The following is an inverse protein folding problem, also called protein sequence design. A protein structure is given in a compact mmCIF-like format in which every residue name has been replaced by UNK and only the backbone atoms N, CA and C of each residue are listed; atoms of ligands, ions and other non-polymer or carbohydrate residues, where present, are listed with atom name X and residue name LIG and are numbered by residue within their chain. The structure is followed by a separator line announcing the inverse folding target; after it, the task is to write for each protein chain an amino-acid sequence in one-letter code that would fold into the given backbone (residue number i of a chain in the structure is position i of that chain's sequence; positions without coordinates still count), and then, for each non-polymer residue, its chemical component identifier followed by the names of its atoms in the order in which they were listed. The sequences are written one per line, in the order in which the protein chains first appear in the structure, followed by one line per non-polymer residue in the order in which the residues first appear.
data_IF_357248372325
#
_entry.id   IF_357248372325
#
_cell.length_a   1.000
_cell.length_b   1.000
_cell.length_c   1.000
_cell.angle_alpha   90.00
_cell.angle_beta   90.00
_cell.angle_gamma   90.00
#
_symmetry.space_group_name_H-M   'P 1'
#
loop_
_entity.id
_entity.type
_entity.pdbx_description
1 polymer ?
#
# COMPACT_ATOMS: atom_id res chain seq x y z
N UNK A 1 -44.62 -39.59 57.76
CA UNK A 1 -42.90 -39.40 57.38
C UNK A 1 -42.83 -38.35 56.46
N UNK A 2 -42.38 -37.31 57.01
CA UNK A 2 -41.80 -35.72 56.20
C UNK A 2 -40.90 -36.09 55.65
N UNK A 3 -40.00 -35.84 54.67
CA UNK A 3 -39.37 -35.67 54.17
C UNK A 3 -39.49 -34.41 52.98
N UNK A 4 -39.01 -33.67 53.44
CA UNK A 4 -39.03 -31.73 52.49
C UNK A 4 -38.20 -31.62 51.27
N UNK A 5 -39.24 -31.84 50.31
CA UNK A 5 -38.13 -31.05 49.25
C UNK A 5 -38.25 -29.29 49.22
N UNK A 6 -36.94 -28.68 49.20
CA UNK A 6 -36.58 -27.54 49.20
C UNK A 6 -36.76 -27.31 47.65
N UNK A 7 -37.46 -26.55 46.98
CA UNK A 7 -37.81 -26.28 45.74
C UNK A 7 -37.16 -24.31 45.99
N UNK A 8 -35.71 -24.18 45.58
CA UNK A 8 -35.29 -22.93 45.74
C UNK A 8 -36.15 -22.09 44.89
N UNK A 9 -36.52 -21.32 45.59
CA UNK A 9 -37.74 -20.28 44.89
C UNK A 9 -36.52 -19.26 44.00
N UNK A 10 -36.86 -18.39 42.82
CA UNK A 10 -36.11 -17.73 42.20
C UNK A 10 -36.08 -16.31 42.78
N UNK A 11 -35.01 -15.76 42.87
CA UNK A 11 -34.37 -14.64 43.14
C UNK A 11 -33.95 -14.23 42.08
N UNK A 12 -34.94 -13.18 40.89
CA UNK A 12 -34.65 -13.02 39.91
C UNK A 12 -34.00 -11.12 39.91
N UNK A 13 -32.53 -11.32 40.99
CA UNK A 13 -31.95 -9.54 40.89
C UNK A 13 -31.94 -9.00 39.31
N UNK A 14 -32.73 -8.97 39.39
CA UNK A 14 -32.66 -7.30 37.69
C UNK A 14 -31.69 -6.57 38.44
N UNK A 15 -30.44 -7.19 37.97
CA UNK A 15 -29.57 -5.79 37.05
C UNK A 15 -29.72 -5.97 36.03
N UNK A 16 -30.47 -4.32 35.91
CA UNK A 16 -30.18 -3.73 34.23
C UNK A 16 -28.33 -3.43 34.15
N UNK A 17 -27.82 -4.69 33.89
CA UNK A 17 -27.27 -4.63 33.14
C UNK A 17 -27.70 -4.08 31.65
N UNK A 18 -27.47 -2.47 31.44
CA UNK A 18 -27.14 -2.07 30.32
C UNK A 18 -26.86 -2.87 29.00
N UNK A 19 -27.18 -4.14 28.74
CA UNK A 19 -26.89 -4.84 27.45
C UNK A 19 -27.02 -3.43 26.72
N UNK A 20 -25.62 -2.90 26.01
CA UNK A 20 -25.75 -2.78 24.89
C UNK A 20 -25.80 -4.15 24.10
N UNK A 21 -26.62 -3.96 23.51
CA UNK A 21 -27.48 -4.73 22.58
C UNK A 21 -26.37 -4.11 21.60
N UNK A 22 -25.00 -4.44 21.27
CA UNK A 22 -24.48 -4.25 19.78
C UNK A 22 -25.55 -4.50 18.97
N UNK A 23 -25.81 -3.47 17.88
CA UNK A 23 -26.38 -3.32 16.74
C UNK A 23 -26.24 -4.54 16.23
N UNK A 24 -27.22 -5.74 16.19
CA UNK A 24 -27.39 -6.32 15.35
C UNK A 24 -27.36 -6.61 14.19
N UNK A 25 -26.57 -5.68 13.06
CA UNK A 25 -27.29 -5.54 11.42
C UNK A 25 -25.89 -5.56 10.56
N UNK A 26 -25.20 -6.48 10.40
CA UNK A 26 -24.69 -6.83 9.44
C UNK A 26 -25.40 -8.08 8.57
N UNK A 27 -26.07 -7.87 7.50
CA UNK A 27 -26.79 -8.63 6.84
C UNK A 27 -26.06 -9.53 5.81
N UNK A 28 -24.85 -9.89 6.15
CA UNK A 28 -23.91 -10.58 5.24
C UNK A 28 -22.86 -10.97 6.26
N UNK A 29 -22.19 -11.90 5.07
CA UNK A 29 -20.72 -11.97 5.83
C UNK A 29 -19.69 -11.81 4.80
N UNK A 30 -18.84 -11.12 4.75
CA UNK A 30 -17.93 -10.26 4.28
C UNK A 30 -16.28 -10.98 3.87
N UNK A 31 -16.46 -12.66 4.69
CA UNK A 31 -15.49 -13.36 4.43
C UNK A 31 -15.44 -14.74 3.17
N UNK A 32 -16.92 -14.87 2.91
CA UNK A 32 -17.70 -15.19 2.53
C UNK A 32 -18.91 -14.39 1.03
N UNK A 33 -18.36 -13.06 1.18
CA UNK A 33 -19.02 -12.65 0.46
C UNK A 33 -20.85 -12.74 0.02
N UNK A 34 -21.65 -13.02 1.23
CA UNK A 34 -22.53 -13.17 1.16
C UNK A 34 -23.56 -12.39 1.63
N UNK A 35 -24.17 -11.56 0.67
CA UNK A 35 -25.06 -10.41 0.88
C UNK A 35 -26.22 -10.18 0.49
N UNK A 36 -27.15 -9.77 1.01
CA UNK A 36 -28.61 -9.71 0.46
C UNK A 36 -28.71 -8.93 -1.17
N UNK A 37 -27.61 -7.58 -1.10
CA UNK A 37 -27.60 -7.28 -2.70
C UNK A 37 -26.47 -7.50 -3.29
N UNK A 38 -26.81 -8.07 -4.40
CA UNK A 38 -26.83 -8.44 -5.56
C UNK A 38 -25.28 -7.65 -6.24
N UNK A 39 -25.62 -6.81 -6.17
CA UNK A 39 -24.10 -5.43 -6.56
C UNK A 39 -22.74 -5.89 -5.49
N UNK A 40 -23.24 -5.80 -3.87
CA UNK A 40 -22.27 -5.64 -3.08
C UNK A 40 -21.72 -7.30 -2.92
N UNK A 41 -22.25 -8.47 -3.29
CA UNK A 41 -22.19 -9.80 -3.56
C UNK A 41 -20.77 -9.73 -4.74
N UNK A 42 -21.19 -8.54 -5.63
CA UNK A 42 -20.09 -8.77 -6.75
C UNK A 42 -18.76 -8.21 -6.56
N UNK A 43 -19.43 -7.26 -5.89
CA UNK A 43 -18.18 -5.71 -5.58
C UNK A 43 -17.18 -6.53 -4.75
N UNK A 44 -17.74 -7.06 -3.80
CA UNK A 44 -16.91 -7.63 -2.89
C UNK A 44 -15.96 -8.87 -2.93
N UNK A 45 -16.69 -9.50 -4.10
CA UNK A 45 -15.72 -11.03 -5.04
C UNK A 45 -14.82 -10.06 -5.65
N UNK A 46 -14.80 -8.89 -6.39
CA UNK A 46 -14.08 -8.69 -7.44
C UNK A 46 -12.93 -7.67 -6.81
N UNK A 47 -13.07 -6.46 -5.35
CA UNK A 47 -12.64 -5.66 -5.30
C UNK A 47 -12.30 -6.06 -3.77
N UNK A 48 -10.84 -6.09 -3.83
CA UNK A 48 -10.07 -6.43 -2.40
C UNK A 48 -10.24 -5.38 -1.17
N UNK A 49 -10.43 -4.21 -1.51
CA UNK A 49 -10.59 -2.62 -0.77
C UNK A 49 -11.74 -3.06 -0.21
N UNK A 50 -13.12 -3.32 -0.90
CA UNK A 50 -14.53 -3.51 -0.96
C UNK A 50 -14.89 -4.54 0.26
N UNK A 51 -13.91 -5.95 0.07
CA UNK A 51 -13.49 -6.87 1.25
C UNK A 51 -13.15 -6.20 2.29
N UNK A 52 -12.24 -5.64 2.18
CA UNK A 52 -11.02 -4.97 3.47
C UNK A 52 -12.16 -4.54 4.28
N UNK A 53 -12.89 -3.19 3.11
CA UNK A 53 -13.98 -2.78 4.38
C UNK A 53 -14.70 -3.09 4.99
N UNK A 54 -15.61 -4.45 4.64
CA UNK A 54 -16.62 -4.86 5.03
C UNK A 54 -16.13 -5.67 6.22
N UNK A 55 -14.58 -6.48 6.39
CA UNK A 55 -14.56 -6.46 7.13
C UNK A 55 -14.02 -6.25 8.67
N UNK A 56 -13.99 -4.58 8.55
CA UNK A 56 -13.98 -3.47 9.71
C UNK A 56 -15.48 -4.04 10.96
N UNK A 57 -14.99 -4.30 12.11
CA UNK A 57 -16.71 -4.40 12.58
C UNK A 57 -17.48 -3.19 12.93
N UNK A 58 -16.52 -1.68 12.69
CA UNK A 58 -17.17 -0.67 12.64
C UNK A 58 -17.84 -0.18 11.43
N UNK A 59 -17.32 -0.99 9.75
CA UNK A 59 -18.63 -1.20 9.15
C UNK A 59 -19.20 -2.17 8.87
N UNK A 60 -19.74 -3.03 10.08
CA UNK A 60 -20.78 -4.04 9.79
C UNK A 60 -21.73 -3.92 9.57
N UNK A 61 -22.35 -2.69 9.54
CA UNK A 61 -23.70 -1.98 9.50
C UNK A 61 -24.04 -1.89 7.94
N UNK A 62 -23.05 -2.17 6.87
CA UNK A 62 -23.59 -2.22 5.93
C UNK A 62 -24.50 -2.65 5.30
N UNK A 63 -25.37 -2.47 4.89
CA UNK A 63 -27.20 -3.08 4.69
C UNK A 63 -27.25 -3.41 2.54
N UNK A 64 -26.59 -2.41 2.14
CA UNK A 64 -26.22 -2.39 0.10
C UNK A 64 -25.36 -1.47 -0.10
N UNK A 65 -25.39 -2.00 -1.79
CA UNK A 65 -23.89 -1.02 -2.38
C UNK A 65 -23.49 0.19 -2.15
N UNK A 66 -25.45 0.92 -1.66
CA UNK A 66 -25.73 2.42 -1.83
C UNK A 66 -24.91 2.68 -0.46
N UNK A 67 -24.53 1.86 0.77
CA UNK A 67 -24.14 2.50 2.20
C UNK A 67 -22.73 2.46 1.83
N UNK A 68 -22.12 2.03 0.78
CA UNK A 68 -20.32 2.28 1.08
C UNK A 68 -20.37 3.73 0.69
N UNK A 69 -19.14 4.03 1.29
CA UNK A 69 -18.43 5.37 1.14
C UNK A 69 -18.41 5.52 -1.11
N UNK A 70 -17.96 6.55 -0.98
CA UNK A 70 -17.81 6.51 -2.88
C UNK A 70 -16.86 6.27 -3.85
N UNK A 71 -15.77 6.42 -2.29
CA UNK A 71 -14.41 5.88 -2.46
C UNK A 71 -14.30 4.50 -3.20
N UNK A 72 -15.25 3.87 -2.28
CA UNK A 72 -15.74 2.36 -2.12
C UNK A 72 -16.33 1.81 -3.27
N UNK A 73 -17.64 2.72 -3.89
CA UNK A 73 -18.32 2.34 -4.78
C UNK A 73 -17.59 2.72 -6.05
N UNK A 74 -16.83 2.73 -6.07
CA UNK A 74 -16.30 2.82 -7.90
C UNK A 74 -16.43 3.79 -8.41
N UNK A 75 -16.97 5.17 -7.81
CA UNK A 75 -17.61 6.29 -8.77
C UNK A 75 -16.23 6.84 -9.35
N UNK A 76 -16.23 7.64 -10.66
CA UNK A 76 -15.70 8.73 -11.00
C UNK A 76 -15.90 9.81 -10.82
N UNK A 77 -14.95 11.02 -10.21
CA UNK A 77 -15.43 12.60 -9.58
C UNK A 77 -15.83 12.69 -10.84
N UNK A 78 -17.53 13.36 -10.55
CA UNK A 78 -18.37 13.89 -11.42
C UNK A 78 -19.76 13.93 -11.21
N UNK A 79 -20.31 13.07 -10.37
CA UNK A 79 -21.80 12.50 -10.73
C UNK A 79 -22.90 12.99 -9.41
N UNK A 80 -22.17 13.64 -8.41
CA UNK A 80 -22.45 14.07 -7.45
C UNK A 80 -23.97 15.30 -7.11
N UNK A 81 -23.50 16.56 -8.48
CA UNK A 81 -24.06 17.31 -8.48
C UNK A 81 -25.01 17.50 -9.47
N UNK A 82 -25.61 16.27 -9.59
CA UNK A 82 -27.12 15.74 -10.84
C UNK A 82 -27.92 15.96 -9.71
N UNK A 83 -28.06 14.98 -8.92
CA UNK A 83 -29.44 15.08 -7.62
C UNK A 83 -29.56 15.97 -6.87
N UNK A 84 -29.36 17.29 -6.46
CA UNK A 84 -29.54 18.05 -5.95
C UNK A 84 -30.16 19.47 -6.66
N UNK A 85 -30.09 19.74 -7.80
CA UNK A 85 -30.08 20.66 -8.03
C UNK A 85 -31.88 20.98 -9.39
N UNK A 86 -32.35 20.05 -9.16
CA UNK A 86 -33.96 20.15 -9.32
C UNK A 86 -34.60 21.47 -8.89
N UNK A 87 -34.45 22.47 -9.45
CA UNK A 87 -35.58 23.89 -9.25
C UNK A 87 -34.53 25.06 -9.80
N UNK A 88 -34.73 25.47 -10.91
CA UNK A 88 -34.59 26.24 -12.06
C UNK A 88 -33.19 27.76 -11.67
N UNK A 89 -33.38 28.48 -12.25
CA UNK A 89 -33.48 28.06 -13.83
C UNK A 89 -31.64 28.34 -14.71
N UNK A 90 -31.76 28.22 -16.14
CA UNK A 90 -30.39 28.87 -16.77
C UNK A 90 -30.36 29.64 -16.76
N UNK A 91 -29.05 30.20 -17.08
CA UNK A 91 -28.18 31.29 -17.65
C UNK A 91 -27.20 30.59 -18.20
N UNK A 92 -27.34 30.20 -19.61
CA UNK A 92 -26.54 30.93 -20.66
C UNK A 92 -25.06 30.73 -20.58
N UNK A 93 -24.05 30.55 -22.03
CA UNK A 93 -22.96 29.28 -22.34
C UNK A 93 -21.63 30.40 -21.75
N UNK A 94 -21.01 29.39 -20.87
CA UNK A 94 -19.48 30.02 -20.55
C UNK A 94 -18.85 29.15 -21.72
N UNK A 95 -18.08 30.16 -22.19
CA UNK A 95 -16.70 29.65 -22.71
C UNK A 95 -15.82 28.97 -22.24
N UNK A 96 -16.00 27.95 -23.04
CA UNK A 96 -14.60 27.01 -22.73
C UNK A 96 -13.14 27.94 -22.93
N UNK A 97 -12.62 28.61 -21.48
CA UNK A 97 -11.47 28.95 -21.11
C UNK A 97 -10.80 27.96 -20.70
N UNK A 98 -9.90 27.35 -22.07
CA UNK A 98 -8.54 26.66 -21.89
C UNK A 98 -7.86 26.86 -20.38
N UNK A 99 -8.19 26.36 -19.18
CA UNK A 99 -7.23 26.61 -18.67
C UNK A 99 -6.12 26.86 -17.94
N UNK A 100 -5.45 27.59 -18.46
CA UNK A 100 -3.95 27.70 -18.52
C UNK A 100 -3.45 26.94 -17.05
N UNK A 101 -2.22 26.17 -17.48
CA UNK A 101 -2.01 25.71 -16.34
C UNK A 101 -1.57 25.78 -15.11
N UNK A 102 -1.71 25.72 -13.85
CA UNK A 102 -1.48 26.52 -12.93
C UNK A 102 -0.07 27.14 -13.03
N UNK A 103 0.46 28.05 -12.04
CA UNK A 103 2.10 28.97 -12.13
C UNK A 103 2.78 28.19 -11.45
N UNK A 104 3.71 27.72 -11.09
CA UNK A 104 4.70 26.48 -10.35
C UNK A 104 4.60 27.17 -9.72
N UNK A 105 4.33 26.41 -8.31
CA UNK A 105 4.74 26.53 -6.83
C UNK A 105 3.69 27.03 -6.10
N UNK A 106 3.10 27.79 -7.37
CA UNK A 106 1.61 27.44 -6.30
C UNK A 106 0.53 26.57 -5.52
N UNK A 107 -0.18 26.61 -5.08
CA UNK A 107 -1.26 26.12 -3.93
C UNK A 107 -2.21 25.25 -5.38
N UNK A 108 -2.57 25.98 -5.75
CA UNK A 108 -3.37 25.26 -6.95
C UNK A 108 -2.71 24.08 -7.57
N UNK A 109 -1.41 24.31 -7.81
CA UNK A 109 0.13 23.40 -8.73
C UNK A 109 -0.19 22.41 -8.10
N UNK A 110 0.27 22.73 -6.69
CA UNK A 110 0.38 21.39 -5.38
C UNK A 110 -0.86 20.41 -5.46
N UNK A 111 -2.36 21.25 -5.21
CA UNK A 111 -3.39 20.83 -5.13
C UNK A 111 -3.87 19.78 -6.07
N UNK A 112 -3.74 20.16 -7.23
CA UNK A 112 -3.82 19.50 -8.81
C UNK A 112 -2.93 18.26 -9.01
N UNK A 113 -1.66 18.41 -8.07
CA UNK A 113 -0.87 17.35 -8.14
C UNK A 113 -1.07 16.29 -7.16
N UNK A 114 -1.95 16.71 -5.70
CA UNK A 114 -2.27 15.83 -5.09
C UNK A 114 -3.81 15.16 -5.28
N UNK A 115 -4.52 16.11 -6.24
CA UNK A 115 -5.59 15.17 -7.33
C UNK A 115 -5.37 14.31 -7.79
N UNK A 116 -4.36 14.20 -8.22
CA UNK A 116 -3.75 13.29 -9.68
C UNK A 116 -3.05 12.18 -9.52
N UNK A 117 -2.48 12.31 -8.06
CA UNK A 117 -2.11 11.23 -6.68
C UNK A 117 -3.09 10.23 -6.58
N UNK A 118 -4.07 10.96 -6.32
CA UNK A 118 -5.13 10.16 -5.51
C UNK A 118 -6.24 9.91 -6.67
N UNK A 119 -6.46 10.07 -7.72
CA UNK A 119 -7.05 9.78 -8.81
C UNK A 119 -6.54 8.75 -9.51
N UNK A 120 -5.39 8.15 -9.35
CA UNK A 120 -4.45 7.20 -9.55
C UNK A 120 -4.18 7.49 -10.73
N UNK A 121 -4.32 8.69 -11.86
CA UNK A 121 -3.55 8.80 -12.79
C UNK A 121 -2.21 9.08 -13.08
N UNK A 122 -1.44 10.00 -11.72
CA UNK A 122 -0.32 9.54 -11.72
C UNK A 122 0.18 8.20 -11.93
N UNK A 123 -0.29 7.26 -11.08
CA UNK A 123 0.23 5.84 -11.41
C UNK A 123 0.12 5.47 -13.02
N UNK A 124 -1.26 5.16 -13.40
CA UNK A 124 -1.56 5.35 -14.84
C UNK A 124 -0.86 5.71 -15.64
N UNK A 125 0.06 7.11 -15.30
CA UNK A 125 1.08 7.93 -16.46
C UNK A 125 2.31 7.14 -15.94
N UNK A 126 2.74 6.85 -14.65
CA UNK A 126 3.95 5.82 -14.07
C UNK A 126 4.21 4.64 -14.60
N UNK A 127 2.98 3.47 -14.89
CA UNK A 127 2.59 2.39 -15.57
C UNK A 127 2.73 2.65 -17.42
N UNK A 128 2.37 3.68 -17.78
CA UNK A 128 2.66 4.28 -19.50
C UNK A 128 4.07 4.49 -19.44
N UNK A 129 4.28 5.22 -18.91
CA UNK A 129 6.00 5.43 -18.97
C UNK A 129 6.62 3.76 -18.70
N UNK A 130 6.66 3.52 -17.93
CA UNK A 130 7.39 2.10 -17.97
C UNK A 130 7.31 1.36 -18.90
N UNK A 131 5.60 0.88 -19.70
CA UNK A 131 5.30 0.18 -20.71
C UNK A 131 6.08 1.03 -21.93
N UNK A 132 6.84 2.24 -21.88
CA UNK A 132 7.02 2.70 -23.38
C UNK A 132 8.75 2.83 -22.94
N UNK A 133 9.09 2.65 -21.74
CA UNK A 133 10.44 2.52 -21.78
C UNK A 133 11.29 1.13 -22.13
N UNK A 134 12.16 1.09 -22.99
CA UNK A 134 12.47 0.12 -23.42
C UNK A 134 13.06 -0.92 -22.75
N UNK A 135 13.44 -2.88 -22.43
CA UNK A 135 14.25 -3.12 -21.69
C UNK A 135 15.45 -2.79 -22.08
N UNK A 136 16.31 -3.04 -21.32
CA UNK A 136 17.96 -2.96 -21.70
C UNK A 136 18.47 -4.59 -21.81
N UNK A 137 19.34 -4.90 -22.54
CA UNK A 137 20.31 -5.81 -22.71
C UNK A 137 21.88 -5.95 -21.76
N UNK A 138 21.62 -5.71 -20.56
CA UNK A 138 22.68 -5.88 -19.72
C UNK A 138 23.40 -7.29 -19.51
N UNK A 139 25.08 -7.12 -19.40
CA UNK A 139 25.81 -7.91 -18.96
C UNK A 139 25.35 -8.75 -17.98
N UNK A 140 25.75 -9.23 -17.00
CA UNK A 140 25.36 -9.74 -15.69
C UNK A 140 26.66 -8.93 -14.88
N UNK A 141 27.71 -8.85 -15.17
CA UNK A 141 28.63 -7.41 -15.12
C UNK A 141 28.25 -5.96 -15.03
N UNK A 142 27.36 -5.99 -15.62
CA UNK A 142 26.55 -4.30 -15.64
C UNK A 142 25.72 -4.52 -14.70
N UNK A 143 24.53 -5.08 -14.64
CA UNK A 143 23.73 -5.66 -13.69
C UNK A 143 24.37 -5.50 -12.19
N UNK A 144 25.33 -6.00 -11.57
CA UNK A 144 26.24 -6.18 -10.67
C UNK A 144 27.00 -4.54 -10.29
N UNK A 145 27.45 -4.37 -11.32
CA UNK A 145 28.10 -2.88 -11.20
C UNK A 145 26.72 -2.18 -10.93
N UNK A 146 25.23 -1.81 -11.35
CA UNK A 146 24.81 -0.88 -11.46
C UNK A 146 24.35 -0.71 -9.81
N UNK A 147 23.81 -2.32 -9.14
CA UNK A 147 23.79 -2.84 -7.86
C UNK A 147 24.68 -2.11 -6.77
N UNK A 148 26.04 -2.30 -7.21
CA UNK A 148 27.17 -1.86 -6.43
C UNK A 148 26.77 -0.52 -6.17
N UNK A 149 26.85 0.63 -7.40
CA UNK A 149 26.57 1.35 -7.47
C UNK A 149 25.27 2.23 -6.63
N UNK A 150 24.31 1.89 -6.91
CA UNK A 150 22.95 2.25 -6.14
C UNK A 150 23.35 1.70 -4.84
N UNK A 151 23.92 1.09 -3.88
CA UNK A 151 24.29 0.47 -2.57
C UNK A 151 25.34 1.88 -2.00
N UNK A 152 26.40 1.66 -2.83
CA UNK A 152 27.21 2.79 -2.26
C UNK A 152 27.01 4.04 -2.14
N UNK A 153 26.30 4.45 -3.10
CA UNK A 153 25.48 6.05 -3.05
C UNK A 153 25.13 6.10 -2.19
N UNK A 154 24.19 5.56 -1.11
CA UNK A 154 23.74 5.37 0.40
C UNK A 154 24.84 5.52 1.44
N UNK A 155 26.14 5.73 0.93
CA UNK A 155 26.40 5.38 1.96
C UNK A 155 27.65 7.14 1.68
N UNK A 156 28.09 8.08 3.17
CA UNK A 156 28.72 8.51 3.48
C UNK A 156 30.08 8.63 2.20
N UNK A 157 30.64 7.59 2.43
CA UNK A 157 32.20 7.89 1.56
C UNK A 157 32.28 6.19 0.82
N UNK A 158 31.64 6.49 -0.47
CA UNK A 158 31.29 5.41 -1.29
C UNK A 158 32.97 4.29 -1.70
N UNK A 159 33.87 5.16 -1.65
CA UNK A 159 35.00 4.23 -1.75
C UNK A 159 35.51 3.27 -0.59
N UNK A 160 34.94 3.66 0.34
CA UNK A 160 35.39 2.81 1.64
C UNK A 160 34.03 1.83 1.89
N UNK A 161 33.82 1.47 0.96
CA UNK A 161 32.44 0.18 0.77
C UNK A 161 33.02 -1.33 1.08
N UNK A 162 32.90 -1.81 2.10
CA UNK A 162 33.19 -3.26 2.06
C UNK A 162 32.13 -3.84 2.00
N UNK A 163 31.40 -5.51 1.30
CA UNK A 163 30.63 -5.73 0.95
C UNK A 163 30.96 -7.33 1.52
N UNK A 164 30.04 -8.08 1.91
CA UNK A 164 30.10 -9.32 2.45
C UNK A 164 29.15 -10.18 2.51
N UNK A 165 28.68 -11.12 2.58
CA UNK A 165 27.01 -12.25 2.34
C UNK A 165 26.58 -11.76 1.32
N UNK A 166 26.90 -11.48 -0.01
CA UNK A 166 26.44 -10.48 -0.68
C UNK A 166 25.56 -12.15 -1.95
N UNK A 167 23.99 -12.31 -2.28
CA UNK A 167 23.42 -13.19 -2.80
C UNK A 167 22.96 -12.10 -4.19
N UNK A 168 22.99 -12.85 -5.22
CA UNK A 168 22.17 -12.39 -6.60
C UNK A 168 20.81 -12.97 -6.44
N UNK A 169 19.72 -12.91 -6.59
CA UNK A 169 18.63 -13.23 -6.53
C UNK A 169 17.84 -13.01 -7.77
N UNK A 170 16.84 -13.92 -8.66
CA UNK A 170 16.51 -13.72 -10.17
C UNK A 170 15.16 -13.94 -9.95
N UNK A 171 14.45 -12.82 -10.30
CA UNK A 171 13.17 -13.12 -10.24
C UNK A 171 12.21 -13.09 -11.62
N UNK A 172 11.54 -13.54 -11.64
CA UNK A 172 10.24 -14.02 -12.49
C UNK A 172 9.97 -12.58 -13.80
N UNK A 173 9.99 -11.61 -13.23
CA UNK A 173 9.50 -10.69 -13.97
C UNK A 173 10.89 -9.74 -14.05
N UNK A 174 11.54 -10.36 -14.23
CA UNK A 174 13.50 -9.94 -15.36
C UNK A 174 13.52 -9.01 -13.82
N UNK A 175 14.11 -8.81 -12.78
CA UNK A 175 14.97 -7.79 -11.90
C UNK A 175 15.70 -9.05 -11.22
N UNK A 176 16.46 -8.52 -11.40
CA UNK A 176 17.66 -9.11 -10.50
C UNK A 176 17.61 -7.72 -9.23
N UNK A 177 17.45 -8.88 -7.93
CA UNK A 177 17.45 -8.31 -6.77
C UNK A 177 19.19 -9.07 -6.02
N UNK A 178 19.91 -8.19 -5.29
CA UNK A 178 21.43 -8.46 -4.72
C UNK A 178 20.79 -7.82 -3.14
N UNK A 179 21.00 -8.93 -2.06
CA UNK A 179 21.02 -8.81 -0.97
C UNK A 179 22.12 -9.50 -0.20
N UNK A 180 22.79 -8.23 0.66
CA UNK A 180 24.18 -8.45 1.76
C UNK A 180 24.16 -7.85 2.80
N UNK A 181 25.59 -7.65 3.24
CA UNK A 181 25.82 -6.54 3.84
C UNK A 181 26.89 -5.55 3.31
N UNK A 182 26.84 -4.29 3.75
CA UNK A 182 27.96 -3.28 3.37
C UNK A 182 28.43 -2.11 4.65
N UNK A 183 29.12 -2.13 4.98
CA UNK A 183 30.27 -0.89 6.10
C UNK A 183 30.55 -0.05 5.01
N UNK A 184 30.88 1.18 5.70
CA UNK A 184 31.60 2.31 4.67
C UNK A 184 32.22 3.20 6.46
N UNK A 185 32.96 4.13 5.98
CA UNK A 185 33.56 4.91 6.58
C UNK A 185 32.20 6.13 7.07
N UNK A 186 32.06 6.37 8.58
CA UNK A 186 31.48 7.58 9.25
C UNK A 186 32.35 8.97 9.15
N UNK A 187 31.21 9.61 9.48
CA UNK A 187 31.79 11.31 9.96
C UNK A 187 33.35 11.19 10.60
N UNK A 188 33.72 10.21 11.24
CA UNK A 188 34.92 10.30 12.68
C UNK A 188 35.69 9.52 12.08
N UNK A 189 36.08 9.20 10.34
CA UNK A 189 36.70 8.58 10.12
C UNK A 189 37.13 6.91 10.23
N UNK A 190 35.97 6.77 11.05
CA UNK A 190 36.03 4.73 11.71
C UNK A 190 35.14 4.43 10.84
N UNK A 191 35.32 3.00 10.55
CA UNK A 191 34.15 2.00 9.48
C UNK A 191 33.24 1.49 10.43
N UNK A 192 31.85 1.86 9.65
CA UNK A 192 30.97 1.38 10.89
C UNK A 192 30.55 0.13 10.54
N UNK A 193 29.69 -0.54 11.41
CA UNK A 193 29.20 -1.82 11.65
C UNK A 193 28.46 -2.32 10.26
N UNK A 194 28.71 -3.29 9.63
CA UNK A 194 27.96 -3.88 8.89
C UNK A 194 26.40 -3.92 8.91
N UNK A 195 26.13 -3.53 7.68
CA UNK A 195 24.40 -2.85 7.77
C UNK A 195 23.93 -4.21 6.93
N UNK A 196 22.25 -4.61 6.83
CA UNK A 196 21.86 -5.09 5.84
C UNK A 196 21.87 -4.25 4.50
N UNK A 197 22.00 -4.66 3.14
CA UNK A 197 20.82 -4.06 1.85
C UNK A 197 20.37 -4.82 1.05
N UNK A 198 19.54 -4.11 0.27
CA UNK A 198 18.97 -4.24 -0.80
C UNK A 198 18.95 -3.81 -2.33
N UNK A 199 19.03 -4.27 -3.48
CA UNK A 199 19.35 -3.54 -4.36
C UNK A 199 18.76 -4.30 -5.22
N UNK A 200 17.69 -3.63 -6.25
CA UNK A 200 17.13 -4.45 -7.58
C UNK A 200 17.67 -3.41 -8.39
N UNK A 201 17.68 -4.30 -9.85
CA UNK A 201 18.00 -3.69 -11.03
C UNK A 201 17.32 -4.37 -12.19
N UNK A 202 15.96 -3.37 -12.56
CA UNK A 202 14.71 -3.69 -13.80
C UNK A 202 15.62 -3.73 -14.75
N UNK A 203 14.54 -4.95 -15.66
CA UNK A 203 15.12 -5.15 -16.78
C UNK A 203 14.80 -3.97 -18.24
N UNK A 204 14.92 -2.76 -17.51
CA UNK A 204 14.82 -1.70 -18.03
C UNK A 204 16.37 -0.73 -17.74
N UNK A 205 16.90 -1.07 -17.05
CA UNK A 205 18.35 -0.61 -16.38
C UNK A 205 18.39 0.43 -15.32
N UNK A 206 16.94 0.09 -14.51
CA UNK A 206 16.72 0.65 -13.16
C UNK A 206 17.50 0.13 -12.15
N UNK A 207 18.26 1.04 -11.14
CA UNK A 207 19.36 0.59 -9.83
C UNK A 207 18.63 1.15 -9.00
N UNK A 208 18.00 0.35 -7.97
CA UNK A 208 17.79 1.06 -6.37
C UNK A 208 18.51 0.32 -6.13
N UNK A 209 18.39 0.81 -4.45
CA UNK A 209 19.32 0.17 -2.98
C UNK A 209 18.55 1.14 -1.93
N UNK A 210 17.99 0.37 -0.41
CA UNK A 210 18.04 0.59 0.52
C UNK A 210 18.94 0.24 1.42
N UNK A 211 19.82 0.55 2.52
CA UNK A 211 20.61 -0.02 3.86
C UNK A 211 19.99 0.43 4.86
N UNK A 212 20.05 -1.11 5.54
CA UNK A 212 19.40 -0.79 6.87
C UNK A 212 19.55 0.62 7.80
N UNK A 213 19.39 1.20 7.57
CA UNK A 213 18.94 2.82 8.74
C UNK A 213 18.83 1.96 10.03
N UNK A 214 17.91 0.65 10.64
CA UNK A 214 17.31 0.76 12.18
C UNK A 214 16.32 1.40 12.64
N UNK A 215 16.27 2.82 11.70
CA UNK A 215 15.63 3.58 13.08
C UNK A 215 14.15 3.80 12.41
N UNK A 216 13.39 3.91 13.06
CA UNK A 216 11.90 4.91 12.93
C UNK A 216 10.96 3.72 11.97
N UNK A 217 10.20 4.15 11.24
CA UNK A 217 9.22 3.34 10.29
C UNK A 217 9.85 2.72 9.01
N UNK A 218 10.87 3.45 8.69
CA UNK A 218 11.58 3.00 7.44
C UNK A 218 12.38 1.91 7.46
N UNK A 219 13.15 1.10 9.06
CA UNK A 219 13.72 0.53 9.60
C UNK A 219 12.41 -0.86 9.15
N UNK A 220 11.11 -0.59 9.54
CA UNK A 220 10.11 -1.56 9.62
C UNK A 220 9.82 -2.07 8.50
N UNK A 221 9.62 -0.99 7.37
CA UNK A 221 9.48 -1.12 5.59
C UNK A 221 10.68 -2.01 4.74
N UNK A 222 11.91 -1.81 5.42
CA UNK A 222 13.17 -2.55 5.55
C UNK A 222 12.97 -3.94 5.56
N UNK A 223 12.55 -4.70 6.91
CA UNK A 223 12.27 -5.62 6.95
C UNK A 223 11.25 -6.03 6.88
N UNK A 224 10.34 -5.91 6.23
CA UNK A 224 9.18 -6.18 5.72
C UNK A 224 10.02 -6.72 4.02
N UNK A 225 10.38 -5.99 3.13
CA UNK A 225 11.18 -6.05 1.98
C UNK A 225 12.05 -6.84 2.45
N UNK A 226 13.17 -7.30 2.83
CA UNK A 226 13.95 -7.49 3.31
C UNK A 226 13.50 -9.56 3.52
N UNK A 227 12.93 -9.49 4.55
CA UNK A 227 11.82 -10.70 4.48
C UNK A 227 11.37 -11.33 3.48
N UNK A 228 10.56 -10.67 2.83
CA UNK A 228 9.94 -10.73 1.66
C UNK A 228 10.79 -11.44 0.36
N UNK A 229 11.96 -10.56 -0.20
CA UNK A 229 12.94 -10.46 -1.11
C UNK A 229 14.44 -11.60 -1.04
N UNK A 230 14.80 -11.49 0.20
CA UNK A 230 15.87 -11.43 0.81
C UNK A 230 15.91 -12.72 1.65
N UNK A 231 15.18 -12.91 2.60
CA UNK A 231 15.44 -13.53 4.32
C UNK A 231 14.67 -15.12 3.64
N UNK A 232 13.60 -15.52 2.50
CA UNK A 232 13.42 -17.19 2.69
C UNK A 232 13.95 -17.13 1.20
N UNK A 233 14.32 -16.56 0.18
CA UNK A 233 14.86 -16.83 -1.42
C UNK A 233 16.57 -17.51 -0.85
N UNK A 234 16.64 -18.81 -1.43
CA UNK A 234 18.51 -18.87 -1.66
C UNK A 234 18.87 -18.66 -2.89
N UNK A 235 19.52 -17.24 -2.76
CA UNK A 235 20.14 -16.58 -4.00
C UNK A 235 21.61 -16.99 -4.17
N UNK A 236 22.26 -16.84 -5.02
CA UNK A 236 23.73 -17.76 -5.52
C UNK A 236 24.39 -17.02 -5.33
N UNK A 237 25.69 -16.64 -4.16
CA UNK A 237 26.52 -16.19 -3.75
C UNK A 237 27.36 -15.65 -4.60
N UNK A 238 26.91 -14.04 -5.36
CA UNK A 238 28.78 -12.92 -5.73
C UNK A 238 29.19 -12.42 -5.27
N UNK A 239 30.49 -11.77 -5.57
CA UNK A 239 31.00 -10.49 -4.61
C UNK A 239 31.32 -9.50 -5.86
N UNK A 240 31.04 -8.17 -4.94
CA UNK A 240 31.17 -7.02 -5.57
C UNK A 240 31.87 -5.79 -5.44
#
# INVERSE_FOLDING_TARGET
MKMVVIFSAALFVAAASLGITSPSSARGNPNTCTYQDARLVQACRTDPAIRGYLRDPDNAGVETYMDLPPVIRGWEPGEEEALLGVLSPQPQPYQQVAQAAPPPGSLAEVTERLRRIASGEYAAQVEADRARTPTVNWSPAQIRAAARRAVTSKLREPASAQFRNVRRIQHDNGTTMFCGEVSGRNAHGGVSDFKRFEAGVTNRGEASAQVDDQTGMVGAYFNTAWNQFCGRIAGTPVQF
#
